data_IF_940651155162
#
_entry.id   IF_940651155162
#
_cell.length_a   1.000
_cell.length_b   1.000
_cell.length_c   1.000
_cell.angle_alpha   90.00
_cell.angle_beta   90.00
_cell.angle_gamma   90.00
#
_symmetry.space_group_name_H-M   'P 1'
#
loop_
_entity.id
_entity.type
_entity.pdbx_description
1 polymer ?
#
# COMPACT_ATOMS: atom_id res chain seq x y z
N UNK A 1 -12.08 -28.54 2.32
CA UNK A 1 -11.80 -26.90 2.61
C UNK A 1 -11.32 -26.45 2.42
N UNK A 2 -11.31 -25.78 1.00
CA UNK A 2 -10.34 -24.60 0.42
C UNK A 2 -10.48 -23.85 0.89
N UNK A 3 -9.23 -22.87 1.88
CA UNK A 3 -8.74 -21.89 1.72
C UNK A 3 -9.29 -20.76 0.70
N UNK A 4 -10.14 -20.07 1.08
CA UNK A 4 -10.21 -18.57 0.27
C UNK A 4 -9.29 -18.13 0.52
N UNK A 5 -8.51 -17.58 0.35
CA UNK A 5 -7.78 -16.30 0.45
C UNK A 5 -8.24 -15.41 -0.07
N UNK A 6 -9.32 -14.78 0.25
CA UNK A 6 -9.92 -13.16 -0.42
C UNK A 6 -8.79 -12.23 -0.45
N UNK A 7 -7.94 -11.70 -1.31
CA UNK A 7 -6.55 -11.09 -1.11
C UNK A 7 -7.13 -9.80 -1.48
N UNK A 8 -9.09 -9.47 -1.72
CA UNK A 8 -9.20 -8.11 -2.04
C UNK A 8 -8.99 -6.61 -1.76
N UNK A 9 -7.86 -7.07 -0.82
CA UNK A 9 -7.55 -4.99 -0.11
C UNK A 9 -5.81 -5.37 0.68
N UNK A 10 -5.48 -4.33 -0.97
CA UNK A 10 -4.34 -3.89 -0.18
C UNK A 10 -3.01 -4.55 -1.20
N UNK A 11 -2.85 -4.25 -2.83
CA UNK A 11 -1.68 -4.45 -3.37
C UNK A 11 -0.81 -3.81 -4.10
N UNK A 12 0.39 -3.02 -3.86
CA UNK A 12 1.06 -2.46 -5.16
C UNK A 12 1.71 -3.62 -5.64
N UNK A 13 1.36 -4.22 -6.62
CA UNK A 13 2.51 -5.31 -7.30
C UNK A 13 3.67 -4.79 -7.67
N UNK A 14 4.43 -5.07 -6.69
CA UNK A 14 5.82 -5.52 -7.21
C UNK A 14 6.04 -6.74 -7.75
N UNK A 15 5.91 -6.19 -9.46
CA UNK A 15 5.82 -7.42 -10.58
C UNK A 15 6.85 -8.18 -10.58
N UNK A 16 6.99 -9.44 -10.34
CA UNK A 16 7.47 -10.35 -10.32
C UNK A 16 6.95 -11.43 -10.88
N UNK A 17 6.46 -11.27 -12.00
CA UNK A 17 5.88 -12.15 -13.13
C UNK A 17 6.90 -13.27 -13.37
N UNK A 18 6.74 -14.86 -12.69
CA UNK A 18 7.12 -15.50 -13.78
C UNK A 18 5.73 -16.56 -14.22
N UNK A 19 5.99 -16.97 -15.61
CA UNK A 19 5.23 -17.63 -16.29
C UNK A 19 5.38 -18.99 -16.36
N UNK A 20 4.91 -20.17 -15.99
CA UNK A 20 5.21 -21.42 -16.24
C UNK A 20 4.25 -22.44 -16.75
N UNK A 21 4.78 -23.33 -17.63
CA UNK A 21 3.68 -24.35 -18.31
C UNK A 21 3.85 -26.09 -17.23
N UNK A 22 2.13 -26.71 -17.40
CA UNK A 22 2.43 -27.48 -16.95
C UNK A 22 2.38 -28.55 -17.70
N UNK A 23 3.84 -28.68 -18.41
CA UNK A 23 4.04 -30.04 -19.54
C UNK A 23 3.03 -29.45 -20.77
N UNK A 24 3.44 -30.47 -21.92
CA UNK A 24 3.29 -30.22 -23.05
C UNK A 24 2.37 -29.17 -23.90
N UNK A 25 1.01 -29.59 -23.41
CA UNK A 25 -0.61 -28.86 -23.54
C UNK A 25 -0.92 -28.19 -22.17
N UNK A 26 -0.29 -27.98 -21.51
CA UNK A 26 -0.67 -26.90 -20.31
C UNK A 26 -0.78 -25.73 -20.26
N UNK A 27 -2.16 -25.09 -19.69
CA UNK A 27 -2.00 -23.90 -19.76
C UNK A 27 -1.00 -22.89 -18.74
N UNK A 28 -0.41 -21.27 -19.47
CA UNK A 28 0.80 -20.99 -18.72
C UNK A 28 -0.44 -20.81 -17.24
N UNK A 29 0.49 -20.76 -16.11
CA UNK A 29 0.07 -19.81 -14.85
C UNK A 29 1.06 -18.76 -14.87
N UNK A 30 0.56 -17.58 -14.04
CA UNK A 30 1.43 -16.63 -13.50
C UNK A 30 1.22 -17.01 -11.96
N UNK A 31 2.70 -16.96 -11.80
CA UNK A 31 3.25 -16.68 -10.03
C UNK A 31 2.81 -15.07 -9.82
N UNK A 32 3.21 -14.16 -9.06
CA UNK A 32 2.80 -13.15 -8.40
C UNK A 32 3.51 -13.25 -7.01
N UNK A 33 4.17 -12.06 -6.78
CA UNK A 33 4.70 -12.45 -5.52
C UNK A 33 4.48 -10.52 -5.27
N UNK A 34 4.06 -10.49 -4.39
CA UNK A 34 4.05 -8.92 -3.70
C UNK A 34 4.70 -8.37 -2.40
N UNK A 35 4.34 -6.68 -1.97
CA UNK A 35 4.02 -6.67 -0.95
C UNK A 35 3.09 -5.53 -0.97
N UNK A 36 3.08 -5.76 0.51
CA UNK A 36 1.67 -4.63 1.35
C UNK A 36 2.14 -3.59 1.36
N UNK A 37 1.74 -2.40 0.58
CA UNK A 37 1.89 -1.33 0.67
C UNK A 37 1.66 -0.91 2.53
N UNK A 38 0.76 -1.13 3.30
CA UNK A 38 0.72 -0.56 4.54
C UNK A 38 1.37 -1.17 5.84
N UNK A 39 1.58 -2.89 5.55
CA UNK A 39 1.99 -3.44 6.40
C UNK A 39 3.76 -4.36 6.34
N UNK A 40 4.43 -4.02 4.69
CA UNK A 40 5.31 -4.63 4.29
C UNK A 40 4.94 -6.28 4.41
N UNK A 41 3.76 -7.07 4.36
CA UNK A 41 4.21 -8.68 4.27
C UNK A 41 4.29 -8.83 2.62
N UNK A 42 4.80 -10.07 2.88
CA UNK A 42 5.26 -10.65 1.52
C UNK A 42 3.53 -11.59 1.17
N UNK A 43 3.44 -11.62 0.28
CA UNK A 43 2.13 -12.13 -0.87
C UNK A 43 2.19 -12.89 -1.45
N UNK A 44 1.98 -13.95 -2.12
CA UNK A 44 2.27 -14.89 -2.77
C UNK A 44 0.78 -15.45 -3.79
N UNK A 45 0.41 -15.33 -4.72
CA UNK A 45 -0.21 -16.40 -5.26
C UNK A 45 -0.11 -16.47 -6.93
N UNK A 46 -0.92 -17.70 -7.40
CA UNK A 46 -0.76 -18.20 -8.37
C UNK A 46 -2.08 -19.32 -9.33
N UNK A 47 -2.03 -17.79 -10.14
CA UNK A 47 -3.15 -17.91 -11.07
C UNK A 47 -3.21 -18.33 -12.45
N UNK A 48 -4.37 -18.68 -13.28
CA UNK A 48 -4.39 -18.92 -14.93
C UNK A 48 -3.78 -17.71 -15.53
N UNK A 49 -2.90 -17.94 -16.55
CA UNK A 49 -2.48 -16.83 -17.14
C UNK A 49 -3.39 -16.05 -18.10
N UNK A 50 -5.13 -16.82 -17.77
CA UNK A 50 -6.48 -16.40 -18.68
C UNK A 50 -7.03 -15.58 -18.21
N UNK A 51 -6.69 -15.56 -16.63
CA UNK A 51 -7.78 -14.85 -15.47
C UNK A 51 -7.26 -13.36 -15.36
N UNK A 52 -8.41 -12.66 -15.42
CA UNK A 52 -8.17 -10.96 -15.28
C UNK A 52 -8.02 -11.22 -13.95
N UNK A 53 -7.79 -9.56 -13.45
CA UNK A 53 -6.73 -9.69 -11.73
C UNK A 53 -7.61 -8.20 -11.61
N UNK A 54 -8.19 -8.07 -10.43
CA UNK A 54 -8.50 -6.61 -9.93
C UNK A 54 -7.20 -5.87 -9.89
N UNK A 55 -7.41 -4.22 -10.17
CA UNK A 55 -6.03 -3.98 -10.23
C UNK A 55 -7.10 -2.33 -9.05
N UNK A 56 -5.78 -2.34 -8.22
CA UNK A 56 -6.28 -0.96 -6.61
C UNK A 56 -5.57 0.16 -7.56
N UNK A 57 -6.04 1.40 -7.07
CA UNK A 57 -5.52 2.32 -7.74
C UNK A 57 -4.62 3.15 -6.18
N UNK A 58 -3.66 3.16 -6.27
CA UNK A 58 -2.74 4.02 -5.41
C UNK A 58 -2.53 5.44 -5.49
N UNK A 59 -3.18 6.60 -5.04
CA UNK A 59 -2.48 8.03 -5.30
C UNK A 59 -2.01 8.14 -4.37
N UNK A 60 -0.88 9.15 -4.20
CA UNK A 60 0.01 9.76 -3.06
C UNK A 60 -0.57 11.35 -3.68
N UNK A 61 -0.11 11.82 -2.59
CA UNK A 61 -1.26 13.18 -2.40
C UNK A 61 -0.35 13.64 -0.91
N UNK A 62 0.62 14.78 -1.82
CA UNK A 62 1.16 15.90 -0.49
C UNK A 62 0.12 16.56 -0.44
N UNK A 63 -0.03 17.04 1.16
CA UNK A 63 -0.46 17.79 2.17
C UNK A 63 0.45 18.96 2.67
N UNK A 64 0.50 19.86 2.92
CA UNK A 64 1.07 20.72 3.75
C UNK A 64 0.64 20.40 5.37
N UNK A 65 1.62 19.89 6.36
CA UNK A 65 1.15 20.22 8.30
C UNK A 65 1.14 21.86 8.23
N UNK A 66 -0.11 21.38 8.88
CA UNK A 66 -0.45 22.87 9.76
C UNK A 66 -0.35 22.62 11.17
N UNK A 67 -0.88 21.67 12.07
CA UNK A 67 -0.84 21.47 13.21
C UNK A 67 -0.74 20.01 13.64
N UNK A 68 -0.81 19.70 14.67
CA UNK A 68 -0.64 18.45 15.47
C UNK A 68 -1.24 18.59 16.99
N UNK A 69 -2.83 17.93 17.05
CA UNK A 69 -3.23 17.66 18.31
C UNK A 69 -2.53 16.88 19.08
N UNK A 70 -2.85 17.32 20.63
CA UNK A 70 -2.44 16.86 21.46
C UNK A 70 -2.77 15.09 21.82
N UNK A 71 -4.20 14.72 20.91
CA UNK A 71 -4.58 12.74 20.80
C UNK A 71 -4.35 12.79 19.37
N UNK A 72 -2.97 13.33 18.75
CA UNK A 72 -2.45 12.68 17.39
C UNK A 72 -2.84 12.48 16.39
N UNK A 73 -3.80 13.61 16.60
CA UNK A 73 -4.64 14.05 15.09
C UNK A 73 -3.66 15.03 14.21
N UNK A 74 -3.70 14.83 12.59
CA UNK A 74 -3.06 16.41 12.31
C UNK A 74 -3.83 16.63 11.18
N UNK A 75 -3.92 18.35 11.15
CA UNK A 75 -4.34 19.11 10.43
C UNK A 75 -3.53 19.01 9.33
N UNK A 76 -4.12 19.32 7.85
CA UNK A 76 -3.35 19.30 6.48
C UNK A 76 -4.30 19.92 5.88
N UNK A 77 -3.38 20.98 4.99
CA UNK A 77 -3.99 21.95 4.29
C UNK A 77 -3.90 21.32 3.09
N UNK A 78 -5.28 21.34 2.43
CA UNK A 78 -5.69 21.20 0.80
C UNK A 78 -5.46 22.11 -0.13
N UNK A 79 -5.04 21.44 -0.99
CA UNK A 79 -5.08 22.09 -2.60
C UNK A 79 -6.59 23.32 -2.81
N UNK A 80 -7.39 23.17 -2.29
CA UNK A 80 -8.67 24.14 -2.27
C UNK A 80 -8.90 24.71 -1.00
N UNK A 81 -7.55 25.20 0.24
CA UNK A 81 -7.77 25.71 1.29
C UNK A 81 -8.80 25.91 2.29
N UNK A 82 -9.06 24.07 2.18
CA UNK A 82 -9.86 23.50 3.13
C UNK A 82 -8.99 22.50 4.20
N UNK A 83 -9.40 22.23 5.16
CA UNK A 83 -8.68 21.05 6.16
C UNK A 83 -9.23 20.00 6.26
N UNK A 84 -7.65 18.67 6.00
CA UNK A 84 -8.31 17.64 6.68
C UNK A 84 -7.82 16.92 7.90
N UNK A 85 -8.60 16.79 8.91
CA UNK A 85 -8.35 16.32 10.01
C UNK A 85 -8.61 15.37 10.71
N UNK A 86 -9.00 14.03 9.86
CA UNK A 86 -9.54 12.60 10.27
C UNK A 86 -8.18 11.34 9.69
N UNK A 87 -7.08 12.39 9.92
CA UNK A 87 -5.95 11.66 10.10
C UNK A 87 -5.11 11.59 11.28
N UNK A 88 -4.28 10.58 11.92
CA UNK A 88 -3.64 10.58 12.64
C UNK A 88 -2.00 10.10 12.28
N UNK A 89 -0.97 10.74 13.22
CA UNK A 89 0.39 10.35 13.02
C UNK A 89 0.53 8.57 13.27
N UNK A 90 1.22 8.28 12.27
CA UNK A 90 1.59 6.87 12.27
C UNK A 90 1.86 6.17 13.52
N UNK A 91 0.97 4.98 13.82
CA UNK A 91 0.90 4.09 14.89
C UNK A 91 2.80 3.66 14.90
N UNK A 92 3.28 3.24 13.51
CA UNK A 92 4.25 2.02 13.24
C UNK A 92 5.69 3.01 13.87
N UNK A 93 6.47 2.35 14.77
CA UNK A 93 7.57 3.41 15.08
C UNK A 93 8.58 3.93 13.98
N UNK A 94 9.01 3.33 12.73
CA UNK A 94 9.92 3.34 12.27
C UNK A 94 9.38 4.16 11.26
N UNK A 95 7.64 4.52 10.83
CA UNK A 95 7.36 5.35 10.25
C UNK A 95 6.93 6.93 10.97
N UNK A 96 7.02 6.55 12.22
CA UNK A 96 6.71 7.92 13.08
C UNK A 96 7.86 8.69 13.50
N UNK A 97 9.00 7.81 13.49
CA UNK A 97 10.61 8.51 13.37
C UNK A 97 10.88 8.95 12.29
N UNK A 98 10.40 8.44 10.92
CA UNK A 98 11.13 9.58 10.31
C UNK A 98 9.49 10.61 9.66
N UNK A 99 8.51 10.19 10.44
CA UNK A 99 7.50 11.89 10.34
C UNK A 99 8.18 12.91 11.08
N UNK A 100 8.50 12.65 12.66
CA UNK A 100 8.96 13.64 13.52
C UNK A 100 10.54 14.39 12.79
N UNK A 101 11.22 13.25 11.90
CA UNK A 101 12.21 13.92 11.80
C UNK A 101 12.38 14.91 10.28
N UNK A 102 11.58 14.45 9.69
CA UNK A 102 10.78 15.35 8.55
C UNK A 102 10.11 16.78 8.82
N UNK A 103 9.65 16.79 9.84
CA UNK A 103 8.79 17.48 10.16
C UNK A 103 10.06 18.41 11.26
N UNK A 104 10.86 18.13 11.93
CA UNK A 104 12.16 19.06 12.39
C UNK A 104 12.56 19.32 11.39
N UNK A 105 13.23 18.44 10.40
CA UNK A 105 13.67 19.46 9.25
C UNK A 105 12.88 20.88 8.87
N UNK A 106 11.97 20.89 8.65
CA UNK A 106 11.37 21.92 8.17
C UNK A 106 11.00 22.87 8.81
N UNK A 107 10.98 22.70 10.16
CA UNK A 107 11.51 23.62 11.30
C UNK A 107 12.70 24.42 11.45
N UNK A 108 13.96 24.15 11.06
CA UNK A 108 15.04 24.91 11.17
C UNK A 108 15.44 25.34 10.05
#
# INVERSE_FOLDING_TARGET
MQGKVDVDELLVLKKFVSTSKTGKHGHAKCHFVAIDIFNGKKLEDIMPSSHNCDVLHVNRTDYQLIDISEDGFVSLLTENANTKDDLKLPTDDALLTQAYHDIKLLMT
#
